data_IF_361376989900
#
_entry.id   IF_361376989900
#
_cell.length_a   1.000
_cell.length_b   1.000
_cell.length_c   1.000
_cell.angle_alpha   90.00
_cell.angle_beta   90.00
_cell.angle_gamma   90.00
#
_symmetry.space_group_name_H-M   'P 1'
#
loop_
_entity.id
_entity.type
_entity.pdbx_description
1 polymer ?
#
# COMPACT_ATOMS: atom_id res chain seq x y z
N UNK A 1 2.06 45.99 41.60
CA UNK A 1 3.23 45.61 40.28
C UNK A 1 3.29 44.13 40.50
N UNK A 2 3.15 43.97 42.20
CA UNK A 2 3.59 42.68 41.86
C UNK A 2 2.87 41.24 41.26
N UNK A 3 1.30 41.94 41.39
CA UNK A 3 0.51 41.13 40.33
C UNK A 3 0.50 41.12 38.72
N UNK A 4 1.02 42.39 38.46
CA UNK A 4 1.36 42.64 37.21
C UNK A 4 2.18 41.42 36.59
N UNK A 5 3.60 41.66 37.75
CA UNK A 5 5.14 40.76 37.52
C UNK A 5 4.50 39.32 37.07
N UNK A 6 3.45 38.83 38.57
CA UNK A 6 2.99 37.22 38.24
C UNK A 6 2.36 37.10 37.21
N UNK A 7 1.33 37.72 36.59
CA UNK A 7 0.64 37.79 35.78
C UNK A 7 1.15 37.88 33.93
N UNK A 8 2.20 38.31 33.69
CA UNK A 8 3.34 38.03 32.59
C UNK A 8 4.24 36.86 32.87
N UNK A 9 4.59 36.22 33.85
CA UNK A 9 5.02 35.25 34.27
C UNK A 9 4.37 34.29 33.65
N UNK A 10 2.61 34.49 34.51
CA UNK A 10 2.06 33.04 34.23
C UNK A 10 2.10 33.13 32.80
N UNK A 11 1.45 33.99 32.13
CA UNK A 11 1.93 34.35 30.33
C UNK A 11 2.63 33.90 29.51
N UNK A 12 3.79 34.20 30.16
CA UNK A 12 4.94 33.33 29.60
C UNK A 12 5.11 32.20 29.39
N UNK A 13 4.62 31.63 30.73
CA UNK A 13 4.62 29.93 31.20
C UNK A 13 3.66 29.34 29.94
N UNK A 14 2.52 29.86 30.30
CA UNK A 14 1.39 29.22 29.15
C UNK A 14 1.79 29.41 27.84
N UNK A 15 2.35 30.40 27.37
CA UNK A 15 2.55 30.38 25.85
C UNK A 15 3.66 29.10 25.60
N UNK A 16 5.04 29.31 26.87
CA UNK A 16 5.91 28.32 26.65
C UNK A 16 5.25 26.77 26.61
N UNK A 17 4.32 26.50 27.37
CA UNK A 17 3.49 25.57 27.22
C UNK A 17 2.85 24.80 25.97
N UNK A 18 1.97 25.74 25.55
CA UNK A 18 1.17 26.01 24.25
C UNK A 18 2.07 25.87 22.97
N UNK A 19 2.97 26.34 22.99
CA UNK A 19 4.44 25.92 22.02
C UNK A 19 5.15 24.78 22.25
N UNK A 20 5.03 24.02 23.36
CA UNK A 20 5.42 22.85 23.52
C UNK A 20 4.38 21.68 23.18
N UNK A 21 3.44 22.03 23.56
CA UNK A 21 2.25 21.04 22.82
C UNK A 21 1.83 21.50 21.44
N UNK A 22 2.02 22.03 20.79
CA UNK A 22 2.00 22.32 19.78
C UNK A 22 3.24 21.50 18.47
N UNK A 23 4.51 21.45 19.23
CA UNK A 23 5.29 21.17 18.80
C UNK A 23 5.55 19.60 18.52
N UNK A 24 4.70 18.87 20.09
CA UNK A 24 4.29 17.34 20.37
C UNK A 24 3.52 17.09 19.66
N UNK A 25 2.54 17.68 19.35
CA UNK A 25 1.17 17.68 18.11
C UNK A 25 1.79 17.15 16.64
N UNK A 26 2.77 18.42 16.52
CA UNK A 26 3.32 18.49 15.10
C UNK A 26 3.91 16.96 14.74
N UNK A 27 5.03 16.76 15.75
CA UNK A 27 6.05 15.41 15.72
C UNK A 27 5.34 14.09 15.77
N UNK A 28 3.80 14.31 16.71
CA UNK A 28 3.05 13.30 16.33
C UNK A 28 2.47 12.96 15.22
N UNK A 29 1.74 13.97 14.33
CA UNK A 29 1.64 14.20 12.84
C UNK A 29 2.06 13.30 12.18
N UNK A 30 3.55 14.01 12.09
CA UNK A 30 4.35 13.32 11.01
C UNK A 30 4.89 12.00 11.33
N UNK A 31 4.65 11.75 12.26
CA UNK A 31 5.02 10.01 12.89
C UNK A 31 3.92 9.69 12.24
N UNK A 32 2.83 9.99 13.01
CA UNK A 32 1.86 9.01 12.25
C UNK A 32 1.30 8.78 10.48
N UNK A 33 2.20 10.24 9.96
CA UNK A 33 2.20 10.27 8.53
C UNK A 33 2.89 9.28 7.75
N UNK A 34 4.08 8.90 8.58
CA UNK A 34 5.13 8.59 7.52
C UNK A 34 4.64 6.74 8.04
N UNK A 35 4.07 6.49 9.36
CA UNK A 35 3.32 5.28 9.60
C UNK A 35 2.48 4.94 8.37
N UNK A 36 1.38 6.17 8.28
CA UNK A 36 0.27 5.35 6.98
C UNK A 36 1.28 5.27 6.21
N UNK A 37 2.10 6.18 5.19
CA UNK A 37 2.85 6.02 4.01
C UNK A 37 3.54 4.98 4.23
N UNK A 38 4.17 4.65 4.74
CA UNK A 38 5.14 2.84 5.13
C UNK A 38 3.66 1.84 4.91
N UNK A 39 2.95 1.95 5.46
CA UNK A 39 1.61 0.59 5.19
C UNK A 39 1.31 0.95 3.95
N UNK A 40 1.11 1.84 3.56
CA UNK A 40 0.65 2.27 2.17
C UNK A 40 1.36 1.47 1.01
N UNK A 41 2.75 1.95 1.20
CA UNK A 41 4.11 0.85 0.41
C UNK A 41 3.83 -0.09 0.31
N UNK A 42 3.71 -1.01 1.74
CA UNK A 42 3.62 -2.34 1.69
C UNK A 42 2.93 -3.02 0.88
N UNK A 43 1.36 -2.26 1.42
CA UNK A 43 -0.12 -2.85 0.71
C UNK A 43 0.41 -2.72 -1.19
N UNK A 44 0.81 -1.86 -1.08
CA UNK A 44 0.92 -1.88 -2.92
C UNK A 44 1.78 -2.62 -2.97
N UNK A 45 3.25 -3.00 -2.76
CA UNK A 45 3.85 -3.67 -3.01
C UNK A 45 3.67 -5.81 -2.79
N UNK A 46 2.62 -5.45 -1.97
CA UNK A 46 1.82 -6.69 -2.05
C UNK A 46 0.76 -7.04 -3.09
N UNK A 47 0.10 -6.46 -3.36
CA UNK A 47 -0.62 -6.04 -4.59
C UNK A 47 -0.33 -5.86 -5.61
N UNK A 48 0.86 -5.63 -5.90
CA UNK A 48 1.82 -5.45 -7.28
C UNK A 48 1.89 -6.95 -7.42
N UNK A 49 2.98 -7.43 -6.25
CA UNK A 49 2.72 -9.19 -6.13
C UNK A 49 1.62 -9.97 -6.82
N UNK A 50 0.26 -9.78 -6.24
CA UNK A 50 -0.88 -10.44 -6.26
C UNK A 50 -1.04 -10.38 -7.62
N UNK A 51 -0.71 -8.75 -8.22
CA UNK A 51 -1.38 -8.86 -9.92
C UNK A 51 -0.40 -9.84 -10.70
N UNK A 52 1.26 -9.81 -10.49
CA UNK A 52 2.11 -10.45 -11.33
C UNK A 52 1.96 -11.83 -11.10
N UNK A 53 1.56 -12.58 -9.95
CA UNK A 53 0.74 -13.87 -9.73
C UNK A 53 -0.04 -14.39 -10.60
N UNK A 54 -1.59 -13.67 -10.46
CA UNK A 54 -2.51 -13.61 -11.28
C UNK A 54 -2.28 -13.46 -12.89
N UNK A 55 -0.66 -13.00 -13.05
CA UNK A 55 -0.69 -12.38 -14.66
C UNK A 55 0.01 -13.63 -15.08
N UNK A 56 0.65 -14.56 -14.22
CA UNK A 56 1.62 -15.81 -14.47
C UNK A 56 0.06 -16.95 -14.62
N UNK A 57 -0.44 -16.93 -13.98
CA UNK A 57 -1.72 -17.76 -13.75
C UNK A 57 -2.26 -18.05 -14.88
N UNK A 58 -2.65 -16.11 -15.78
CA UNK A 58 -3.45 -16.77 -16.76
C UNK A 58 -2.86 -17.14 -17.87
N UNK A 59 -1.29 -16.75 -18.34
CA UNK A 59 -0.13 -16.88 -18.88
C UNK A 59 -0.01 -18.48 -19.33
N UNK A 60 -0.12 -19.29 -17.36
CA UNK A 60 -0.10 -20.81 -17.72
C UNK A 60 -1.66 -21.18 -18.34
N UNK A 61 -2.27 -20.49 -17.74
CA UNK A 61 -4.07 -21.34 -18.34
C UNK A 61 -4.30 -21.12 -19.91
N UNK A 62 -3.61 -19.97 -20.18
CA UNK A 62 -3.83 -19.72 -21.48
C UNK A 62 -2.88 -20.85 -22.33
N UNK A 63 -1.94 -21.05 -22.12
CA UNK A 63 -1.03 -22.26 -22.98
C UNK A 63 -1.35 -23.58 -22.71
N UNK A 64 -2.09 -23.80 -21.63
CA UNK A 64 -2.29 -25.45 -21.13
C UNK A 64 -3.78 -25.08 -22.39
N UNK A 65 -4.69 -24.13 -22.25
CA UNK A 65 -5.48 -24.62 -23.22
C UNK A 65 -5.56 -24.41 -24.64
N UNK A 66 -4.66 -23.58 -25.05
CA UNK A 66 -4.10 -23.43 -26.49
C UNK A 66 -3.49 -25.17 -26.82
N UNK A 67 -2.66 -25.91 -25.94
CA UNK A 67 -2.45 -26.86 -25.74
C UNK A 67 -3.20 -28.12 -26.16
N UNK A 68 -4.69 -27.91 -25.31
CA UNK A 68 -5.32 -28.90 -25.17
C UNK A 68 -6.33 -28.57 -26.21
N UNK A 69 -6.37 -27.62 -26.90
CA UNK A 69 -7.41 -27.44 -28.21
C UNK A 69 -6.60 -27.78 -29.57
N UNK A 70 -4.97 -27.45 -29.38
CA UNK A 70 -4.24 -28.53 -30.39
C UNK A 70 -3.87 -29.59 -30.31
N UNK A 71 -4.54 -30.34 -29.43
CA UNK A 71 -4.94 -31.93 -29.23
C UNK A 71 -6.03 -32.07 -29.73
N UNK A 72 -6.79 -31.66 -29.49
CA UNK A 72 -8.10 -32.15 -30.33
C UNK A 72 -8.21 -31.97 -31.80
N UNK A 73 -7.54 -30.56 -32.42
CA UNK A 73 -7.38 -30.32 -33.56
C UNK A 73 -6.32 -31.38 -34.63
N UNK A 74 -5.63 -31.74 -33.80
CA UNK A 74 -4.79 -33.46 -34.00
C UNK A 74 -5.10 -34.72 -34.27
N UNK A 75 -6.16 -34.74 -33.35
CA UNK A 75 -6.61 -35.88 -33.34
C UNK A 75 -8.16 -36.23 -34.44
N UNK A 76 -8.69 -34.43 -34.58
CA UNK A 76 -9.59 -34.17 -35.97
C UNK A 76 -8.93 -34.60 -37.08
N UNK A 77 -7.52 -34.42 -37.03
CA UNK A 77 -7.39 -34.29 -38.28
C UNK A 77 -6.45 -35.59 -38.66
N UNK A 78 -5.86 -36.67 -37.34
CA UNK A 78 -5.68 -38.14 -37.85
C UNK A 78 -6.54 -39.17 -37.99
N UNK A 79 -8.12 -38.56 -37.58
CA UNK A 79 -9.34 -39.51 -37.74
C UNK A 79 -9.57 -39.18 -39.25
N UNK A 80 -9.46 -38.17 -39.72
CA UNK A 80 -9.77 -37.68 -41.31
C UNK A 80 -8.52 -38.72 -42.40
N UNK A 81 -7.30 -38.27 -41.88
CA UNK A 81 -6.58 -38.84 -42.19
C UNK A 81 -6.61 -40.58 -42.23
N UNK A 82 -7.09 -41.23 -41.35
CA UNK A 82 -7.36 -42.90 -41.06
C UNK A 82 -8.60 -43.29 -41.98
N UNK A 83 -9.54 -42.13 -42.27
CA UNK A 83 -10.43 -42.49 -43.11
C UNK A 83 -10.54 -42.53 -44.42
#
# INVERSE_FOLDING_TARGET
>A
KRAVVAAERIARELKAQAEKEADLIRKEALAAKDQVLREAAEELRRLKGEVERVKREKTLFVAQLKALLQGYLDSLKHLEEGS
#
